data_IF_893565978329
#
_entry.id   IF_893565978329
#
_cell.length_a   1.000
_cell.length_b   1.000
_cell.length_c   1.000
_cell.angle_alpha   90.00
_cell.angle_beta   90.00
_cell.angle_gamma   90.00
#
_symmetry.space_group_name_H-M   'P 1'
#
loop_
_entity.id
_entity.type
_entity.pdbx_description
1 polymer ?
#
# COMPACT_ATOMS: atom_id res chain seq x y z
N UNK A 1 8.91 -5.11 -1.84
CA UNK A 1 7.28 -5.46 -1.49
C UNK A 1 7.12 -6.98 -1.61
N UNK A 2 7.55 -7.98 -2.17
CA UNK A 2 7.49 -9.63 -1.92
C UNK A 2 7.86 -9.84 -0.74
N UNK A 3 9.40 -9.02 -0.61
CA UNK A 3 10.05 -9.79 0.65
C UNK A 3 9.38 -9.16 1.94
N UNK A 4 8.92 -8.30 2.12
CA UNK A 4 8.04 -7.81 2.93
C UNK A 4 7.36 -8.87 3.52
N UNK A 5 6.29 -9.24 2.25
CA UNK A 5 4.78 -9.79 2.91
C UNK A 5 5.40 -11.36 3.26
N UNK A 6 6.00 -11.44 2.58
CA UNK A 6 6.67 -12.70 2.95
C UNK A 6 7.86 -13.01 4.34
N UNK A 7 8.37 -12.03 4.81
CA UNK A 7 9.13 -11.93 6.16
C UNK A 7 8.24 -12.32 7.28
N UNK A 8 7.00 -12.24 7.19
CA UNK A 8 6.23 -12.65 8.47
C UNK A 8 4.69 -12.67 8.52
N UNK A 9 3.95 -12.41 9.95
CA UNK A 9 2.81 -11.72 9.93
C UNK A 9 2.02 -10.49 9.59
N UNK A 10 1.19 -9.88 8.89
CA UNK A 10 0.99 -8.92 8.85
C UNK A 10 -0.95 -8.62 8.85
N UNK A 11 -1.03 -7.46 9.14
CA UNK A 11 -2.49 -7.33 8.81
C UNK A 11 -2.73 -6.15 8.32
N UNK A 12 -4.49 -6.76 7.21
CA UNK A 12 -4.78 -5.68 6.59
C UNK A 12 -5.91 -5.34 7.37
N UNK A 13 -5.84 -4.01 6.69
CA UNK A 13 -6.90 -2.88 7.39
C UNK A 13 -7.34 -2.40 6.29
N UNK A 14 -9.11 -1.93 6.19
CA UNK A 14 -9.69 -1.08 5.17
C UNK A 14 -10.10 0.01 5.40
N UNK A 15 -9.70 0.92 4.79
CA UNK A 15 -9.60 2.36 4.62
C UNK A 15 -10.95 2.58 4.63
N UNK A 16 -11.20 4.09 4.60
CA UNK A 16 -12.85 4.92 4.52
C UNK A 16 -13.32 4.83 3.12
N UNK A 17 -12.89 3.61 2.02
CA UNK A 17 -13.21 3.27 1.19
C UNK A 17 -12.62 1.95 0.79
N UNK A 18 -13.60 0.79 0.90
CA UNK A 18 -13.33 -0.61 0.86
C UNK A 18 -12.69 -1.15 -0.33
N UNK A 19 -13.41 -0.63 -1.39
CA UNK A 19 -13.37 -0.51 -3.29
C UNK A 19 -12.87 -0.13 -3.78
N UNK A 20 -11.95 -0.12 -4.80
CA UNK A 20 -12.34 1.00 -6.14
C UNK A 20 -13.69 0.56 -7.27
N UNK A 21 -13.94 1.52 -8.06
CA UNK A 21 -14.35 1.87 -9.10
C UNK A 21 -14.56 0.03 -10.00
N UNK A 22 -13.36 -0.97 -9.77
CA UNK A 22 -13.11 -1.93 -10.08
C UNK A 22 -13.30 -3.26 -9.64
N UNK A 23 -13.60 -3.01 -8.73
CA UNK A 23 -13.92 -4.20 -7.02
C UNK A 23 -12.42 -4.60 -6.67
N UNK A 24 -11.61 -4.03 -6.89
CA UNK A 24 -9.97 -3.79 -5.87
C UNK A 24 -10.15 -3.82 -4.40
N UNK A 25 -10.11 -4.30 -3.64
CA UNK A 25 -10.11 -4.39 -1.78
C UNK A 25 -8.90 -3.41 -1.92
N UNK A 26 -8.97 -1.98 -1.29
CA UNK A 26 -8.40 -0.83 -0.81
C UNK A 26 -8.03 -1.47 0.75
N UNK A 27 -6.73 -2.14 0.75
CA UNK A 27 -6.28 -2.22 2.23
C UNK A 27 -4.91 -1.45 2.43
N UNK A 28 -5.13 -1.30 3.96
CA UNK A 28 -3.39 -0.73 4.51
C UNK A 28 -2.59 -1.43 5.31
N UNK A 29 -1.57 -2.15 4.77
CA UNK A 29 -0.91 -3.58 5.23
C UNK A 29 0.15 -3.02 6.81
N UNK A 30 -0.25 -3.41 7.99
CA UNK A 30 0.61 -3.35 8.77
C UNK A 30 1.62 -4.43 9.51
N UNK A 31 2.75 -4.38 10.08
CA UNK A 31 2.90 -5.14 10.89
C UNK A 31 4.40 -4.60 11.86
N UNK A 32 3.41 -5.11 13.31
CA UNK A 32 4.06 -4.65 14.68
C UNK A 32 3.31 -2.97 14.54
N UNK A 33 2.57 -2.77 14.47
CA UNK A 33 2.09 -1.36 14.09
C UNK A 33 2.71 -0.13 13.11
N UNK A 34 3.44 -0.82 12.55
CA UNK A 34 4.09 0.30 11.13
C UNK A 34 3.29 -0.20 9.94
N UNK A 35 3.17 1.04 9.12
CA UNK A 35 2.34 1.16 7.87
C UNK A 35 3.79 0.33 6.71
N UNK A 36 3.43 -0.58 5.95
CA UNK A 36 4.44 -1.24 4.90
C UNK A 36 4.17 -0.02 3.62
N UNK A 37 2.95 0.66 3.56
CA UNK A 37 2.90 1.10 2.12
C UNK A 37 3.89 2.56 2.71
N UNK A 38 3.38 3.12 3.83
CA UNK A 38 4.79 4.78 4.00
C UNK A 38 6.34 3.91 4.39
N UNK A 39 6.60 2.91 4.62
CA UNK A 39 8.14 2.58 4.30
C UNK A 39 8.25 2.51 3.02
N UNK A 40 7.95 1.69 1.80
CA UNK A 40 7.84 1.90 0.69
C UNK A 40 8.19 3.53 0.33
N UNK A 41 7.26 4.17 0.63
CA UNK A 41 6.91 5.53 0.18
C UNK A 41 8.42 6.40 0.58
N UNK A 42 8.96 6.24 1.92
CA UNK A 42 10.43 6.81 2.64
C UNK A 42 11.22 6.33 1.69
N UNK A 43 10.99 4.62 1.39
CA UNK A 43 12.32 3.91 0.41
C UNK A 43 12.27 4.91 -1.07
N UNK A 44 11.22 5.46 -1.56
CA UNK A 44 11.08 6.10 -2.94
C UNK A 44 11.07 5.02 -3.66
N UNK A 45 10.28 3.84 -3.23
CA UNK A 45 9.82 2.62 -4.19
C UNK A 45 8.06 2.48 -4.60
N UNK A 46 8.04 3.72 -4.16
CA UNK A 46 6.04 3.91 -4.27
C UNK A 46 6.26 5.54 -3.64
N UNK A 47 4.92 5.85 -4.50
CA UNK A 47 4.55 7.36 -4.13
C UNK A 47 3.22 7.27 -3.64
N UNK A 48 2.83 8.76 -2.90
CA UNK A 48 1.56 8.80 -2.53
C UNK A 48 0.36 8.76 -3.28
N UNK A 49 -0.93 8.27 -3.07
CA UNK A 49 -2.01 8.44 -3.70
C UNK A 49 -2.65 10.41 -4.46
N UNK A 50 -2.52 10.88 -5.52
CA UNK A 50 -2.85 12.27 -5.39
C UNK A 50 -3.67 12.60 -6.39
N UNK A 51 -5.10 10.95 -6.76
CA UNK A 51 -6.22 10.85 -7.17
C UNK A 51 -6.10 10.84 -8.83
N UNK A 52 -4.10 10.69 -9.57
CA UNK A 52 -4.56 10.14 -10.56
C UNK A 52 -3.61 8.87 -11.04
N UNK A 53 -3.73 8.44 -12.11
CA UNK A 53 -2.32 7.17 -11.97
C UNK A 53 -1.55 7.92 -13.38
N UNK A 54 -0.32 7.68 -12.96
CA UNK A 54 1.32 8.08 -12.94
C UNK A 54 1.73 7.34 -13.91
N UNK A 55 2.34 7.80 -14.50
CA UNK A 55 3.19 6.61 -15.28
C UNK A 55 4.41 6.65 -14.50
N UNK A 56 5.06 5.47 -15.25
CA UNK A 56 6.39 4.87 -14.17
C UNK A 56 7.50 6.27 -14.85
N UNK A 57 7.68 6.59 -16.19
CA UNK A 57 8.38 7.62 -16.83
C UNK A 57 7.19 8.70 -16.44
N UNK A 58 8.21 10.14 -16.87
CA UNK A 58 7.85 11.62 -16.67
C UNK A 58 6.89 11.34 -18.64
#
# INVERSE_FOLDING_TARGET
>A
LRDLLNAGKFSLVAGWRDEDRHGRKLRTVTRNGHSIGEMLITEGLARRWDGARRGWCD
#
